data_IF_714471123911
#
_entry.id   IF_714471123911
#
_cell.length_a   1.000
_cell.length_b   1.000
_cell.length_c   1.000
_cell.angle_alpha   90.00
_cell.angle_beta   90.00
_cell.angle_gamma   90.00
#
_symmetry.space_group_name_H-M   'P 1'
#
loop_
_entity.id
_entity.type
_entity.pdbx_description
1 polymer ?
#
# COMPACT_ATOMS: atom_id res chain seq x y z
N UNK A 1 14.48 -10.87 7.06
CA UNK A 1 14.67 -11.73 5.28
C UNK A 1 13.45 -12.66 5.90
N UNK A 2 12.31 -12.63 4.98
CA UNK A 2 11.50 -13.70 5.35
C UNK A 2 11.89 -14.66 3.79
N UNK A 3 11.89 -15.87 4.21
CA UNK A 3 11.91 -17.04 3.42
C UNK A 3 11.01 -17.03 2.03
N UNK A 4 11.90 -16.91 0.95
CA UNK A 4 10.93 -16.94 -0.17
C UNK A 4 9.82 -18.34 -0.22
N UNK A 5 8.76 -17.75 -0.60
CA UNK A 5 7.99 -18.70 -0.43
C UNK A 5 7.03 -18.66 0.99
N UNK A 6 7.25 -17.85 2.36
CA UNK A 6 6.60 -17.45 3.19
C UNK A 6 5.37 -16.86 3.17
N UNK A 7 5.41 -15.93 2.58
CA UNK A 7 4.15 -15.02 1.89
C UNK A 7 3.15 -15.50 1.47
N UNK A 8 3.68 -16.32 0.18
CA UNK A 8 2.62 -17.12 0.05
C UNK A 8 1.82 -18.01 0.58
N UNK A 9 3.11 -18.74 1.58
CA UNK A 9 2.02 -20.20 2.46
C UNK A 9 0.80 -18.89 3.03
N UNK A 10 1.84 -18.14 4.19
CA UNK A 10 -0.07 -17.04 4.80
C UNK A 10 -0.72 -16.60 4.14
N UNK A 11 -0.50 -16.35 2.80
CA UNK A 11 -1.76 -15.98 1.77
C UNK A 11 -2.76 -16.70 2.00
N UNK A 12 -2.26 -17.94 1.34
CA UNK A 12 -3.15 -19.16 1.01
C UNK A 12 -3.90 -19.45 2.49
N UNK A 13 -3.13 -19.58 3.81
CA UNK A 13 -3.67 -20.28 4.52
C UNK A 13 -4.49 -18.69 5.44
N UNK A 14 -4.87 -17.64 4.44
CA UNK A 14 -5.29 -16.93 5.29
C UNK A 14 -6.91 -16.78 4.72
N UNK A 15 -7.95 -16.40 5.56
CA UNK A 15 -9.31 -17.00 5.17
C UNK A 15 -10.15 -15.79 4.26
N UNK A 16 -10.88 -15.88 3.54
CA UNK A 16 -11.18 -14.48 2.73
C UNK A 16 -12.09 -13.64 3.58
N UNK A 17 -12.56 -13.79 4.82
CA UNK A 17 -12.83 -12.62 5.69
C UNK A 17 -11.60 -12.05 5.91
N UNK A 18 -10.56 -12.71 6.54
CA UNK A 18 -9.25 -11.92 7.17
C UNK A 18 -8.28 -10.96 6.04
N UNK A 19 -8.85 -11.46 4.39
CA UNK A 19 -8.46 -11.01 3.21
C UNK A 19 -9.02 -9.82 3.55
N UNK A 20 -10.47 -9.68 3.50
CA UNK A 20 -10.90 -8.31 3.11
C UNK A 20 -10.98 -7.65 4.44
N UNK A 21 -10.82 -8.00 5.70
CA UNK A 21 -10.98 -7.39 6.26
C UNK A 21 -9.25 -6.18 6.36
N UNK A 22 -8.12 -7.05 6.06
CA UNK A 22 -7.10 -6.34 5.81
C UNK A 22 -7.04 -5.50 4.46
N UNK A 23 -7.75 -5.74 3.33
CA UNK A 23 -7.87 -4.56 2.64
C UNK A 23 -8.94 -3.62 2.47
N UNK A 24 -9.25 -3.97 3.23
CA UNK A 24 -10.36 -2.75 4.00
C UNK A 24 -10.04 -1.86 4.65
N UNK A 25 -9.42 -2.06 5.69
CA UNK A 25 -8.86 -1.43 6.69
C UNK A 25 -7.59 -0.64 5.88
N UNK A 26 -7.21 -0.98 4.66
CA UNK A 26 -6.05 -0.34 3.70
C UNK A 26 -6.80 0.52 2.88
N UNK A 27 -8.93 0.63 3.35
CA UNK A 27 -8.95 1.94 2.52
C UNK A 27 -9.35 1.11 1.02
N UNK A 28 -9.69 -0.28 0.79
CA UNK A 28 -9.58 -0.70 -0.62
C UNK A 28 -11.14 -1.59 -0.57
N UNK A 29 -12.06 -1.24 -1.68
CA UNK A 29 -13.29 -1.69 -1.50
C UNK A 29 -13.54 -3.10 -2.07
N UNK A 30 -13.59 -4.16 -1.21
CA UNK A 30 -13.97 -5.34 -2.03
C UNK A 30 -15.03 -5.96 -1.62
N UNK A 31 -15.47 -7.23 -2.62
CA UNK A 31 -16.62 -7.79 -3.09
C UNK A 31 -16.21 -9.21 -3.63
N UNK A 32 -15.88 -9.96 -2.82
CA UNK A 32 -15.62 -11.51 -3.32
C UNK A 32 -16.70 -11.51 -4.24
N UNK A 33 -16.58 -12.44 -5.53
CA UNK A 33 -16.88 -12.98 -6.12
C UNK A 33 -18.04 -14.33 -5.49
N UNK A 34 -19.00 -13.50 -4.89
CA UNK A 34 -19.98 -14.79 -3.89
C UNK A 34 -20.23 -15.67 -5.26
N UNK A 35 -20.97 -16.89 -5.06
CA UNK A 35 -21.21 -18.19 -6.06
C UNK A 35 -22.92 -18.06 -5.98
N UNK A 36 -23.55 -17.65 -5.61
CA UNK A 36 -24.92 -16.80 -5.46
C UNK A 36 -25.56 -16.46 -6.42
N UNK A 37 -24.89 -15.12 -6.68
CA UNK A 37 -25.67 -13.98 -7.97
C UNK A 37 -24.75 -13.75 -9.15
N UNK A 38 -25.69 -14.06 -10.14
CA UNK A 38 -24.82 -13.61 -11.59
C UNK A 38 -25.25 -12.07 -11.87
N UNK A 39 -23.99 -11.42 -11.40
CA UNK A 39 -23.20 -10.36 -12.06
C UNK A 39 -22.81 -9.99 -12.97
N UNK A 40 -23.43 -10.05 -14.09
CA UNK A 40 -22.71 -10.12 -14.88
C UNK A 40 -22.06 -8.31 -15.29
N UNK A 41 -20.79 -8.56 -14.56
CA UNK A 41 -19.73 -7.46 -14.32
C UNK A 41 -18.80 -7.03 -16.01
N UNK A 42 -18.21 -6.25 -16.10
CA UNK A 42 -17.05 -5.98 -17.01
C UNK A 42 -15.85 -5.83 -15.89
N UNK A 43 -15.59 -6.94 -15.71
CA UNK A 43 -13.59 -6.76 -14.92
C UNK A 43 -12.36 -6.23 -15.67
N UNK A 44 -11.01 -6.05 -14.78
CA UNK A 44 -10.40 -6.02 -15.29
C UNK A 44 -9.21 -6.72 -14.87
N UNK A 45 -8.62 -8.01 -15.28
CA UNK A 45 -7.64 -8.47 -14.32
C UNK A 45 -6.01 -7.62 -14.57
N UNK A 46 -5.30 -7.30 -13.74
CA UNK A 46 -3.85 -6.79 -13.31
C UNK A 46 -3.26 -7.63 -13.37
N UNK A 47 -2.39 -8.10 -13.81
CA UNK A 47 -1.12 -8.28 -13.68
C UNK A 47 -0.13 -7.99 -13.43
N UNK A 48 0.88 -8.01 -11.65
CA UNK A 48 1.51 -7.71 -11.24
C UNK A 48 2.89 -7.95 -11.31
N UNK A 49 3.97 -7.87 -11.48
CA UNK A 49 5.41 -7.87 -10.50
C UNK A 49 6.06 -6.84 -10.02
N UNK A 50 6.77 -7.21 -8.91
CA UNK A 50 7.53 -6.16 -7.99
C UNK A 50 7.19 -5.02 -8.18
N UNK A 51 6.22 -4.23 -7.73
CA UNK A 51 5.37 -3.07 -8.11
C UNK A 51 5.42 -2.66 -9.31
N UNK A 52 5.22 -3.16 -10.42
CA UNK A 52 4.82 -2.87 -11.79
C UNK A 52 3.66 -3.52 -12.57
N UNK A 53 3.15 -3.18 -13.20
CA UNK A 53 1.81 -4.01 -14.03
C UNK A 53 2.80 -4.13 -14.96
N UNK A 54 2.31 -5.73 -15.26
CA UNK A 54 2.82 -5.87 -16.81
C UNK A 54 1.85 -5.99 -17.80
N UNK A 55 0.40 -5.74 -17.18
CA UNK A 55 -0.59 -5.74 -18.67
C UNK A 55 -1.91 -5.77 -17.73
N UNK A 56 -3.20 -4.53 -18.35
CA UNK A 56 -4.50 -4.78 -17.75
C UNK A 56 -5.00 -5.59 -18.97
N UNK A 57 -6.31 -6.55 -18.78
CA UNK A 57 -6.57 -6.87 -19.84
C UNK A 57 -8.41 -7.41 -19.28
N UNK A 58 -9.10 -6.83 -20.48
CA UNK A 58 -10.43 -7.18 -19.82
C UNK A 58 -11.06 -8.20 -19.86
N UNK A 59 -12.24 -8.60 -18.35
CA UNK A 59 -12.33 -9.69 -18.59
C UNK A 59 -14.01 -9.70 -17.97
N UNK A 60 -14.58 -10.55 -18.73
CA UNK A 60 -16.09 -10.74 -18.79
C UNK A 60 -16.19 -11.54 -17.20
N UNK A 61 -16.88 -11.48 -16.79
CA UNK A 61 -16.91 -11.97 -15.19
C UNK A 61 -18.82 -12.44 -15.36
N UNK A 62 -18.63 -13.50 -15.92
CA UNK A 62 -19.82 -13.94 -15.88
C UNK A 62 -20.07 -14.84 -14.40
N UNK A 63 -21.37 -15.28 -14.00
CA UNK A 63 -21.65 -16.34 -12.57
C UNK A 63 -21.27 -17.40 -12.70
N UNK A 64 -21.42 -17.93 -11.66
CA UNK A 64 -20.50 -19.00 -11.27
C UNK A 64 -20.03 -19.89 -11.74
N UNK A 65 -18.41 -20.01 -11.32
CA UNK A 65 -17.71 -21.13 -11.77
C UNK A 65 -17.29 -20.75 -13.05
N UNK A 66 -17.35 -20.04 -14.29
CA UNK A 66 -16.65 -19.73 -15.81
C UNK A 66 -16.35 -18.40 -15.97
N UNK A 67 -15.15 -18.33 -15.40
CA UNK A 67 -14.20 -16.59 -16.20
C UNK A 67 -14.21 -17.45 -17.96
N UNK A 68 -14.90 -16.37 -18.44
CA UNK A 68 -15.24 -17.12 -20.02
C UNK A 68 -14.37 -16.00 -20.89
N UNK A 69 -13.12 -16.20 -21.39
CA UNK A 69 -12.49 -14.98 -22.09
C UNK A 69 -12.00 -13.63 -21.16
N UNK A 70 -10.67 -13.82 -21.43
CA UNK A 70 -10.05 -12.51 -21.91
C UNK A 70 -10.56 -11.77 -22.97
N UNK A 71 -11.20 -10.32 -22.88
CA UNK A 71 -10.83 -9.29 -24.00
C UNK A 71 -9.32 -9.24 -24.61
N UNK A 72 -8.66 -9.59 -25.72
CA UNK A 72 -7.86 -8.99 -26.06
C UNK A 72 -7.18 -7.39 -26.09
N UNK A 73 -8.67 -6.78 -26.00
CA UNK A 73 -8.40 -5.30 -25.78
C UNK A 73 -7.61 -4.64 -24.34
N UNK A 74 -6.64 -4.19 -24.96
CA UNK A 74 -6.03 -3.64 -23.48
C UNK A 74 -6.52 -2.14 -23.65
N UNK A 75 -6.43 -1.39 -22.03
CA UNK A 75 -6.58 0.06 -21.51
C UNK A 75 -5.94 0.38 -22.39
N UNK A 76 -6.35 1.91 -22.89
CA UNK A 76 -5.25 2.71 -22.59
C UNK A 76 -4.14 3.11 -21.29
N UNK A 77 -3.30 2.99 -21.94
CA UNK A 77 -2.20 3.37 -20.76
C UNK A 77 -2.36 5.16 -19.82
N UNK A 78 -3.09 5.79 -21.05
CA UNK A 78 -2.97 7.32 -20.54
C UNK A 78 -4.41 7.89 -20.01
N UNK A 79 -5.25 6.48 -19.60
CA UNK A 79 -6.45 6.84 -19.48
C UNK A 79 -6.71 6.95 -17.87
N UNK A 80 -7.48 7.86 -17.06
CA UNK A 80 -7.47 7.77 -15.70
C UNK A 80 -7.84 6.69 -14.96
N UNK A 81 -8.45 5.69 -15.90
CA UNK A 81 -9.45 4.04 -15.66
C UNK A 81 -7.78 3.58 -15.13
N UNK A 82 -6.68 3.43 -16.43
CA UNK A 82 -5.47 2.65 -16.16
C UNK A 82 -4.66 2.75 -14.73
N UNK A 83 -4.71 4.35 -14.52
CA UNK A 83 -3.78 4.78 -13.97
C UNK A 83 -4.38 3.95 -12.09
N UNK A 84 -5.57 4.42 -11.93
CA UNK A 84 -6.49 4.49 -10.96
C UNK A 84 -6.48 2.66 -10.66
N UNK A 85 -6.79 1.24 -11.96
CA UNK A 85 -6.28 0.33 -11.84
C UNK A 85 -5.28 -0.18 -11.61
N UNK A 86 -4.52 0.27 -12.07
CA UNK A 86 -2.72 -0.03 -11.49
C UNK A 86 -2.22 0.27 -9.99
N UNK A 87 -3.02 1.57 -9.37
CA UNK A 87 -2.67 2.23 -8.13
C UNK A 87 -3.57 0.87 -7.21
N UNK A 88 -4.66 0.63 -7.74
CA UNK A 88 -5.52 0.02 -6.95
C UNK A 88 -5.47 -1.49 -6.41
N UNK A 89 -4.69 -1.99 -7.52
CA UNK A 89 -4.37 -3.43 -7.70
C UNK A 89 -2.84 -3.81 -6.76
N UNK A 90 -1.76 -3.01 -7.52
CA UNK A 90 -0.83 -2.84 -6.89
C UNK A 90 -0.68 -2.92 -4.90
N UNK A 91 -1.81 -1.76 -4.84
CA UNK A 91 -2.27 -2.01 -2.88
C UNK A 91 -2.39 -2.71 -3.25
N UNK A 92 -3.82 -3.82 -3.69
CA UNK A 92 -3.85 -5.07 -2.79
C UNK A 92 -3.07 -6.26 -2.68
N UNK A 93 -2.43 -6.56 -3.80
CA UNK A 93 -1.30 -7.33 -3.64
C UNK A 93 -0.30 -7.23 -2.28
N UNK A 94 0.13 -6.28 -2.25
CA UNK A 94 0.96 -5.36 -1.46
C UNK A 94 0.10 -5.43 0.37
N UNK A 95 -0.97 -5.15 0.32
CA UNK A 95 -1.65 -5.32 1.41
C UNK A 95 -1.99 -6.77 1.92
N UNK A 96 -1.95 -7.78 0.97
CA UNK A 96 -2.31 -9.09 0.87
C UNK A 96 -0.78 -9.68 1.30
N UNK A 97 0.21 -8.93 1.69
CA UNK A 97 2.12 -9.71 1.46
C UNK A 97 2.57 -9.81 0.28
N UNK A 98 1.82 -9.98 -1.26
CA UNK A 98 1.79 -10.56 -2.13
C UNK A 98 2.85 -9.41 -2.82
N UNK A 99 3.85 -9.85 -3.79
CA UNK A 99 5.22 -9.24 -4.47
C UNK A 99 4.99 -9.17 -6.19
N UNK A 100 3.73 -10.39 -5.80
CA UNK A 100 3.34 -10.40 -7.89
C UNK A 100 2.06 -11.36 -7.91
N UNK A 101 0.94 -11.19 -8.91
CA UNK A 101 0.10 -11.90 -8.49
C UNK A 101 -0.95 -11.28 -9.43
N UNK A 102 -2.13 -11.89 -10.10
CA UNK A 102 -3.32 -10.71 -10.63
C UNK A 102 -4.54 -10.78 -9.49
N UNK A 103 -4.72 -9.12 -10.30
CA UNK A 103 -5.84 -8.78 -9.39
C UNK A 103 -7.17 -8.38 -10.31
N UNK A 104 -8.26 -9.20 -9.84
CA UNK A 104 -9.25 -8.95 -10.66
C UNK A 104 -10.50 -7.33 -10.18
N UNK A 105 -10.49 -6.72 -10.96
CA UNK A 105 -10.97 -5.07 -10.27
C UNK A 105 -12.11 -4.85 -11.05
N UNK A 106 -13.62 -4.58 -10.65
CA UNK A 106 -14.57 -3.93 -11.03
C UNK A 106 -14.87 -2.51 -11.11
N UNK A 107 -14.63 -1.63 -11.94
CA UNK A 107 -15.18 -0.17 -11.69
C UNK A 107 -16.90 -0.66 -11.05
N UNK A 108 -16.41 0.44 -10.23
CA UNK A 108 -17.89 0.64 -9.07
C UNK A 108 -18.12 2.64 -9.47
N UNK A 109 -18.86 2.75 -10.58
CA UNK A 109 -19.45 4.01 -11.60
C UNK A 109 -17.55 4.83 -11.67
N UNK A 110 -18.50 6.17 -12.24
CA UNK A 110 -16.51 6.66 -12.73
C UNK A 110 -15.31 7.45 -12.05
N UNK A 111 -15.83 6.68 -10.50
CA UNK A 111 -14.59 7.56 -9.19
C UNK A 111 -14.28 6.11 -8.70
N UNK A 112 -14.87 5.57 -8.78
CA UNK A 112 -14.32 4.36 -8.02
C UNK A 112 -13.95 2.51 -8.29
N UNK A 113 -13.42 1.94 -7.92
CA UNK A 113 -13.01 0.70 -8.35
C UNK A 113 -12.98 -0.12 -7.23
N UNK A 114 -13.77 -1.75 -7.45
CA UNK A 114 -13.56 -2.70 -6.22
C UNK A 114 -12.94 -4.20 -6.59
N UNK A 115 -12.34 -4.80 -5.54
CA UNK A 115 -11.28 -5.92 -5.39
C UNK A 115 -12.37 -6.92 -5.49
N UNK A 116 -12.36 -7.66 -6.42
CA UNK A 116 -13.07 -8.91 -6.90
C UNK A 116 -12.60 -10.48 -6.35
N UNK A 117 -11.08 -10.24 -6.77
CA UNK A 117 -10.63 -11.52 -6.83
C UNK A 117 -9.17 -11.39 -6.55
N UNK A 118 -8.17 -11.93 -5.70
CA UNK A 118 -6.67 -11.92 -5.83
C UNK A 118 -5.90 -13.06 -5.95
N UNK A 119 -5.28 -13.74 -7.36
CA UNK A 119 -4.65 -14.97 -7.57
C UNK A 119 -3.15 -14.83 -7.49
N UNK A 120 -2.34 -15.36 -6.27
CA UNK A 120 -1.09 -15.13 -6.05
C UNK A 120 -0.07 -15.93 -7.33
N UNK A 121 -0.43 -16.66 -7.73
CA UNK A 121 0.31 -17.52 -8.86
C UNK A 121 -0.54 -17.85 -10.13
N UNK A 122 -1.24 -16.32 -10.62
CA UNK A 122 -2.41 -16.50 -12.00
C UNK A 122 -1.37 -18.19 -13.06
N UNK A 123 -0.17 -17.41 -13.28
CA UNK A 123 0.79 -18.08 -14.25
C UNK A 123 0.66 -19.78 -13.87
N UNK A 124 0.40 -20.45 -13.02
CA UNK A 124 0.29 -21.83 -12.59
C UNK A 124 -0.99 -22.50 -13.74
N UNK A 125 -1.91 -21.57 -14.04
CA UNK A 125 -3.03 -22.36 -15.06
C UNK A 125 -3.05 -21.83 -16.84
N UNK A 126 -1.87 -20.64 -16.84
CA UNK A 126 -1.69 -20.03 -17.67
C UNK A 126 -0.54 -20.06 -18.39
N UNK A 127 0.06 -20.40 -19.60
CA UNK A 127 1.42 -20.69 -20.23
C UNK A 127 2.04 -19.12 -20.83
N UNK A 128 1.01 -18.31 -21.14
CA UNK A 128 1.25 -17.28 -21.58
C UNK A 128 1.26 -16.20 -20.65
N UNK A 129 0.92 -16.07 -19.25
CA UNK A 129 1.33 -15.74 -18.19
C UNK A 129 2.97 -16.19 -18.10
N UNK A 130 3.21 -17.17 -17.57
CA UNK A 130 4.11 -18.05 -17.52
C UNK A 130 5.69 -17.44 -17.94
N UNK A 131 5.27 -17.06 -19.27
CA UNK A 131 6.66 -16.66 -20.32
C UNK A 131 5.97 -15.16 -19.79
N UNK A 132 5.24 -14.42 -19.42
CA UNK A 132 4.89 -12.34 -19.32
C UNK A 132 6.24 -12.13 -17.99
N UNK A 133 5.83 -13.22 -16.64
CA UNK A 133 6.34 -13.07 -15.33
C UNK A 133 7.60 -13.61 -15.54
N UNK A 134 8.38 -14.83 -16.38
CA UNK A 134 9.55 -15.14 -16.75
C UNK A 134 10.26 -14.30 -17.48
N UNK A 135 9.81 -13.41 -18.10
CA UNK A 135 10.23 -12.17 -18.83
C UNK A 135 10.66 -11.08 -17.76
N UNK A 136 10.19 -10.43 -17.08
CA UNK A 136 9.71 -9.34 -16.22
C UNK A 136 10.58 -9.73 -14.95
N UNK A 137 10.83 -10.92 -14.59
CA UNK A 137 11.80 -11.43 -13.66
C UNK A 137 13.02 -10.93 -14.29
N UNK A 138 13.67 -11.49 -15.46
CA UNK A 138 14.72 -11.12 -16.03
C UNK A 138 15.22 -10.30 -15.75
N UNK A 139 14.22 -9.04 -16.69
CA UNK A 139 14.44 -7.77 -16.93
C UNK A 139 14.98 -6.94 -15.35
N UNK A 140 13.90 -6.94 -14.11
CA UNK A 140 13.96 -7.07 -13.21
C UNK A 140 15.42 -7.19 -12.75
N UNK A 141 16.00 -8.41 -12.85
CA UNK A 141 17.49 -8.62 -12.11
C UNK A 141 18.25 -8.33 -13.14
N UNK A 142 18.53 -7.96 -14.43
CA UNK A 142 19.47 -6.82 -14.89
C UNK A 142 19.89 -5.63 -14.53
N UNK A 143 18.30 -4.89 -14.11
CA UNK A 143 18.11 -3.68 -13.76
C UNK A 143 19.07 -3.41 -12.24
N UNK A 144 18.56 -4.56 -11.42
CA UNK A 144 19.06 -5.02 -10.31
C UNK A 144 20.67 -4.98 -10.29
N UNK A 145 21.28 -5.82 -11.01
CA UNK A 145 22.99 -5.73 -10.98
C UNK A 145 23.39 -4.73 -11.54
N UNK A 146 22.72 -3.88 -12.56
CA UNK A 146 23.76 -2.75 -12.98
C UNK A 146 23.49 -1.86 -11.70
N UNK A 147 22.37 -1.55 -11.39
CA UNK A 147 22.37 -0.85 -10.01
C UNK A 147 23.38 -0.89 -8.73
N UNK A 148 23.30 -2.58 -8.64
CA UNK A 148 24.66 -2.69 -7.57
C UNK A 148 25.84 -3.21 -7.82
N UNK A 149 26.49 -3.36 -9.37
CA UNK A 149 27.75 -2.74 -9.93
C UNK A 149 28.23 -1.34 -9.65
N UNK A 150 26.88 -0.27 -10.03
CA UNK A 150 27.60 1.21 -9.65
C UNK A 150 27.85 1.64 -7.97
N UNK A 151 27.01 0.67 -7.48
CA UNK A 151 27.41 1.32 -6.00
C UNK A 151 27.90 0.19 -5.11
N UNK A 152 29.45 -0.14 -5.73
CA UNK A 152 30.57 -0.56 -5.02
C UNK A 152 29.71 -1.33 -3.56
N UNK A 153 29.41 -1.87 -3.15
CA UNK A 153 29.20 -3.16 -2.04
C UNK A 153 29.33 -2.37 -0.84
N UNK A 154 28.58 -0.84 -1.07
CA UNK A 154 28.51 -0.05 0.87
C UNK A 154 27.17 -0.87 0.88
N UNK A 155 27.18 -0.88 2.24
CA UNK A 155 26.31 -1.45 3.29
C UNK A 155 25.08 -0.58 3.12
N UNK A 156 24.02 -0.77 2.16
CA UNK A 156 22.58 -0.23 1.80
C UNK A 156 22.27 0.50 3.32
N UNK A 157 21.90 1.54 3.28
CA UNK A 157 21.11 2.21 4.61
C UNK A 157 19.97 2.57 3.82
N UNK A 158 18.62 2.41 5.19
CA UNK A 158 17.56 2.38 4.31
C UNK A 158 17.20 3.40 5.70
N UNK A 159 16.65 4.37 5.24
CA UNK A 159 16.02 6.18 5.99
C UNK A 159 14.77 5.92 5.76
N UNK A 160 13.80 6.62 6.82
CA UNK A 160 12.64 7.12 6.40
C UNK A 160 11.93 8.44 7.37
N UNK A 161 11.16 9.23 6.64
CA UNK A 161 10.92 10.35 7.42
C UNK A 161 8.88 10.22 7.38
N UNK A 162 8.31 9.44 8.12
CA UNK A 162 6.64 9.48 7.86
C UNK A 162 6.52 10.85 8.24
N UNK A 163 5.26 11.62 7.88
CA UNK A 163 4.83 12.68 8.07
C UNK A 163 3.14 12.87 8.04
N UNK A 164 3.01 13.59 9.03
CA UNK A 164 1.48 13.38 9.84
C UNK A 164 0.79 14.92 10.46
N UNK A 165 -0.24 14.78 9.70
CA UNK A 165 -1.12 15.64 10.14
C UNK A 165 -1.79 15.46 11.57
N UNK A 166 -2.10 16.72 12.59
CA UNK A 166 -2.37 16.34 13.96
C UNK A 166 -3.90 16.92 13.88
N UNK A 167 -4.81 15.86 14.35
CA UNK A 167 -6.06 16.83 13.95
C UNK A 167 -6.99 16.51 15.64
N UNK A 168 -7.50 17.41 15.94
CA UNK A 168 -8.40 17.65 16.88
C UNK A 168 -9.70 16.91 16.51
N UNK A 169 -9.98 15.57 17.79
CA UNK A 169 -11.42 15.24 17.37
C UNK A 169 -12.67 16.07 18.87
N UNK A 170 -14.15 15.80 18.34
CA UNK A 170 -14.38 15.36 17.56
C UNK A 170 -14.46 16.72 16.46
N UNK A 171 -13.68 18.36 16.78
CA UNK A 171 -14.05 18.70 15.85
C UNK A 171 -13.15 19.14 14.31
N UNK A 172 -12.39 18.07 14.36
CA UNK A 172 -11.70 17.32 12.59
C UNK A 172 -10.74 18.65 12.78
N UNK A 173 -10.37 19.45 13.20
CA UNK A 173 -9.45 20.42 13.62
C UNK A 173 -8.00 20.45 13.07
N UNK A 174 -7.40 20.78 11.85
CA UNK A 174 -6.16 20.24 12.27
C UNK A 174 -5.33 21.62 12.92
N UNK A 175 -4.25 20.96 14.11
CA UNK A 175 -3.89 21.51 14.69
C UNK A 175 -2.41 21.81 14.79
N UNK A 176 -1.62 22.86 14.74
CA UNK A 176 -0.59 22.84 14.08
C UNK A 176 0.42 21.97 15.18
N UNK A 177 1.73 21.02 14.64
CA UNK A 177 2.42 20.30 15.44
C UNK A 177 3.55 21.15 15.99
N UNK A 178 4.24 22.21 15.49
CA UNK A 178 4.57 23.27 15.81
C UNK A 178 4.54 23.61 17.92
N UNK A 179 3.03 23.63 17.80
CA UNK A 179 2.44 23.68 19.37
C UNK A 179 3.04 22.50 20.33
N UNK A 180 3.42 21.80 20.28
CA UNK A 180 4.13 20.38 20.46
C UNK A 180 5.62 19.90 20.46
N UNK A 181 6.20 20.64 19.25
CA UNK A 181 6.78 19.54 18.72
C UNK A 181 8.15 21.08 18.06
N UNK A 182 9.40 20.67 18.15
CA UNK A 182 10.28 21.90 17.54
C UNK A 182 10.74 21.41 16.49
N UNK A 183 11.43 22.42 15.71
CA UNK A 183 12.02 22.04 14.29
C UNK A 183 12.71 21.17 14.08
N UNK A 184 14.07 20.80 14.86
CA UNK A 184 14.44 19.66 14.87
C UNK A 184 14.56 18.33 15.97
N UNK A 185 15.15 17.05 15.64
CA UNK A 185 15.38 15.86 16.31
C UNK A 185 14.53 14.85 15.97
N UNK A 186 14.41 14.10 16.52
CA UNK A 186 14.12 12.69 16.10
C UNK A 186 11.99 12.45 16.04
N UNK A 187 11.11 13.57 16.65
CA UNK A 187 9.84 14.34 16.34
C UNK A 187 10.27 15.39 16.47
N UNK A 188 9.91 16.27 14.96
CA UNK A 188 9.83 17.32 14.76
C UNK A 188 8.30 17.90 14.13
N UNK A 189 8.52 19.08 13.45
CA UNK A 189 7.69 19.49 12.52
C UNK A 189 7.82 20.13 11.42
N UNK A 190 7.50 20.22 9.59
CA UNK A 190 8.00 20.57 9.09
C UNK A 190 7.34 22.14 8.52
N UNK A 191 8.02 22.61 7.75
CA UNK A 191 7.49 23.92 7.08
C UNK A 191 6.41 23.94 6.23
N UNK A 192 5.24 24.38 6.10
CA UNK A 192 4.29 24.58 4.92
C UNK A 192 4.27 26.11 4.72
N UNK A 193 5.02 26.43 3.68
CA UNK A 193 4.69 27.95 3.01
C UNK A 193 3.25 28.01 2.65
N UNK A 194 2.18 28.89 2.94
CA UNK A 194 0.83 29.07 2.06
C UNK A 194 0.70 30.92 2.01
N UNK A 195 0.25 31.47 0.66
CA UNK A 195 0.47 32.73 0.59
C UNK A 195 1.26 33.45 1.35
N UNK A 196 2.57 33.40 1.38
CA UNK A 196 3.57 34.37 1.76
C UNK A 196 3.56 33.94 3.39
N UNK A 197 2.65 32.60 3.79
CA UNK A 197 3.12 32.71 5.61
C UNK A 197 3.78 31.51 5.68
N UNK A 198 4.72 31.24 6.49
CA UNK A 198 5.33 29.74 6.89
C UNK A 198 4.41 29.09 8.15
N UNK A 199 3.66 28.36 8.26
CA UNK A 199 3.25 27.19 9.29
C UNK A 199 4.12 26.08 9.00
N UNK A 200 3.89 25.61 10.70
CA UNK A 200 4.50 24.19 10.96
C UNK A 200 3.67 23.40 10.98
N UNK A 201 2.25 22.82 10.11
CA UNK A 201 1.41 22.03 10.60
C UNK A 201 1.26 20.48 10.90
N UNK A 202 2.59 20.08 10.00
CA UNK A 202 3.18 18.28 10.09
C UNK A 202 3.86 17.86 10.63
N UNK A 203 3.76 16.83 11.28
CA UNK A 203 4.48 16.56 12.49
C UNK A 203 5.06 15.55 11.65
N UNK A 204 6.68 15.50 11.77
CA UNK A 204 7.55 14.68 11.13
C UNK A 204 8.42 14.17 11.99
N UNK A 205 8.90 12.56 11.96
CA UNK A 205 9.23 11.92 12.25
C UNK A 205 10.99 11.43 11.99
N UNK A 206 11.89 11.89 11.80
CA UNK A 206 13.21 11.53 11.62
C UNK A 206 14.15 10.24 12.70
N UNK A 207 13.60 9.04 12.34
CA UNK A 207 14.25 7.55 13.12
C UNK A 207 15.87 7.67 12.17
N UNK A 208 16.49 7.03 13.10
CA UNK A 208 17.68 7.03 12.21
C UNK A 208 17.74 5.73 11.31
N UNK A 209 18.89 5.74 10.79
CA UNK A 209 18.78 4.80 9.31
C UNK A 209 19.22 3.77 9.65
N UNK A 210 19.50 2.76 9.16
CA UNK A 210 19.51 1.17 9.31
C UNK A 210 19.41 0.44 8.03
N UNK A 211 20.69 -0.61 7.62
CA UNK A 211 20.54 -1.08 6.87
C UNK A 211 19.69 -3.08 7.31
N UNK A 212 18.91 -2.60 8.37
CA UNK A 212 18.45 -3.86 8.91
C UNK A 212 16.86 -3.26 8.73
N UNK A 213 15.89 -3.42 8.00
CA UNK A 213 14.68 -3.07 8.15
C UNK A 213 14.15 -3.39 9.63
N UNK A 214 14.19 -4.12 10.77
CA UNK A 214 13.33 -4.72 11.77
C UNK A 214 14.00 -4.07 12.60
N UNK A 215 15.22 -3.05 12.60
CA UNK A 215 15.96 -2.22 13.31
C UNK A 215 15.26 -1.12 13.03
N UNK A 216 15.41 -0.77 11.55
CA UNK A 216 14.67 0.64 11.47
C UNK A 216 13.22 0.91 12.07
N UNK A 217 12.22 -0.41 11.80
CA UNK A 217 11.16 -0.19 12.70
C UNK A 217 10.98 -0.06 14.06
N UNK A 218 12.14 -0.49 14.83
CA UNK A 218 12.49 -0.26 16.16
C UNK A 218 13.20 1.24 16.44
N UNK A 219 13.71 2.20 15.05
CA UNK A 219 14.19 3.17 15.52
C UNK A 219 12.69 4.47 15.05
N UNK A 220 12.20 3.83 14.29
CA UNK A 220 10.52 4.38 14.07
C UNK A 220 9.54 4.34 15.65
N UNK A 221 9.33 3.11 16.22
CA UNK A 221 9.04 3.14 17.45
C UNK A 221 9.40 4.19 18.50
N UNK A 222 10.80 4.21 18.69
CA UNK A 222 11.68 5.04 19.60
C UNK A 222 11.15 6.61 18.98
N UNK A 223 11.31 6.74 17.80
CA UNK A 223 10.37 8.30 17.22
C UNK A 223 9.12 8.35 17.98
N UNK A 224 8.23 7.39 17.33
CA UNK A 224 6.61 7.97 18.15
C UNK A 224 7.18 8.23 19.44
N UNK A 225 7.68 7.49 20.60
CA UNK A 225 7.47 7.31 21.77
C UNK A 225 8.04 8.72 22.32
N UNK A 226 9.09 9.22 21.71
CA UNK A 226 9.79 10.74 21.77
C UNK A 226 8.59 11.53 21.44
N UNK A 227 8.07 11.41 20.14
CA UNK A 227 6.75 12.29 20.29
C UNK A 227 5.82 12.30 21.23
N UNK A 228 5.42 11.30 21.59
CA UNK A 228 4.21 10.52 22.31
C UNK A 228 4.69 11.73 24.14
N UNK A 229 5.87 11.63 24.61
CA UNK A 229 5.99 12.47 25.36
C UNK A 229 5.96 14.13 24.99
N UNK A 230 5.95 14.34 24.11
CA UNK A 230 5.60 15.42 23.82
C UNK A 230 4.23 16.31 23.32
N UNK A 231 3.90 15.31 22.94
CA UNK A 231 2.43 15.40 22.78
C UNK A 231 1.39 14.78 23.88
N UNK A 232 1.35 15.59 24.70
CA UNK A 232 0.40 15.05 25.83
C UNK A 232 -0.95 14.74 25.88
N UNK A 233 -1.48 15.66 24.80
CA UNK A 233 -2.89 15.87 24.39
C UNK A 233 -3.58 14.67 24.02
N UNK A 234 -4.60 13.94 24.30
CA UNK A 234 -4.91 12.80 24.18
C UNK A 234 -6.19 12.97 23.08
N UNK A 235 -6.55 14.16 22.82
CA UNK A 235 -7.87 14.24 21.91
C UNK A 235 -6.88 14.38 20.81
N UNK A 236 -5.96 14.43 20.18
CA UNK A 236 -5.22 14.48 19.31
C UNK A 236 -5.48 13.00 18.54
N UNK A 237 -6.06 12.99 17.13
CA UNK A 237 -5.12 11.82 16.12
C UNK A 237 -4.13 12.15 15.18
N UNK A 238 -3.44 11.44 14.68
CA UNK A 238 -2.31 11.46 13.78
C UNK A 238 -2.54 11.28 12.23
N UNK A 239 -2.78 12.22 11.89
CA UNK A 239 -3.61 11.24 10.36
C UNK A 239 -2.25 11.43 9.38
N UNK A 240 -1.91 10.48 9.09
CA UNK A 240 -0.78 10.44 7.64
C UNK A 240 -1.35 10.51 6.30
N UNK A 241 -0.98 11.33 5.67
CA UNK A 241 -0.78 11.36 4.34
C UNK A 241 -1.57 11.93 3.54
N UNK A 242 -0.90 12.92 2.28
CA UNK A 242 -2.23 13.60 1.58
C UNK A 242 -3.40 12.92 0.87
N UNK A 243 -3.97 12.39 1.79
CA UNK A 243 -5.28 11.39 1.49
C UNK A 243 -6.34 12.34 2.63
N UNK A 244 -7.54 12.26 1.81
CA UNK A 244 -8.35 12.99 2.81
C UNK A 244 -9.17 12.06 3.92
N UNK A 245 -9.05 11.09 4.09
CA UNK A 245 -10.23 10.56 5.11
C UNK A 245 -9.43 9.16 5.89
N UNK A 246 -8.13 9.15 5.99
CA UNK A 246 -7.19 8.33 7.14
C UNK A 246 -7.42 9.03 8.72
N UNK A 247 -7.69 8.72 9.54
CA UNK A 247 -7.52 8.78 10.86
C UNK A 247 -6.93 7.76 11.99
N UNK A 248 -5.86 8.12 11.99
CA UNK A 248 -4.95 6.80 13.84
C UNK A 248 -5.06 7.49 14.51
N UNK A 249 -5.65 6.40 15.61
CA UNK A 249 -6.43 7.36 17.04
C UNK A 249 -4.92 6.52 17.81
N UNK A 250 -4.34 7.66 19.17
CA UNK A 250 -2.99 6.70 19.83
C UNK A 250 -3.68 5.09 19.80
N UNK A 251 -4.61 4.69 20.38
CA UNK A 251 -5.01 3.51 20.81
C UNK A 251 -4.85 2.14 19.89
N UNK A 252 -4.87 2.94 18.32
CA UNK A 252 -4.43 1.63 17.07
C UNK A 252 -2.62 2.16 16.75
N UNK A 253 -2.18 3.18 16.88
CA UNK A 253 -0.44 3.15 16.75
C UNK A 253 -0.21 2.44 18.08
N UNK A 254 -0.83 2.58 19.34
CA UNK A 254 -0.18 1.37 20.46
C UNK A 254 -0.61 -0.14 19.82
N UNK A 255 -1.67 -0.51 19.52
CA UNK A 255 -1.37 -1.89 18.99
C UNK A 255 -0.45 -2.27 17.66
N UNK A 256 -0.51 -1.27 17.41
CA UNK A 256 0.76 -1.53 16.02
C UNK A 256 2.46 -1.15 16.46
N UNK A 257 2.63 -0.48 17.90
CA UNK A 257 3.58 -0.67 18.51
C UNK A 257 3.73 -1.49 19.60
N UNK A 258 3.10 -2.40 19.97
CA UNK A 258 3.04 -3.43 20.50
C UNK A 258 3.25 -2.86 21.90
N UNK A 259 2.50 -1.74 22.63
CA UNK A 259 2.41 -1.11 24.13
C UNK A 259 1.25 -1.38 24.39
N UNK A 260 1.47 -2.97 25.79
CA UNK A 260 0.16 -3.08 26.00
C UNK A 260 0.75 -1.94 27.38
#
# INVERSE_FOLDING_TARGET
MQQPGQALIRFRQMPNDEKKRRLERSGIAVQWMDSSLADFAIGYAVQIHQLRVLEIRRRAIEGPSKVRAHDLSELDQRSLLYVRMERLAVRALYTLGLDSGEVVLTPLGERSCQVREVSAQPWLNDRRLATLYEISAREGDIEGENLSVERGRDRLLIGMDPEFVLVRMPEGRVVPASRYLGRLGIAGCDAVTRRGRTLYPVAELRPAPSGDPARLLKHLRQAFATAARRIADRTLIWQAGGCRNRVFRWADICILAGFR
#
